data_IF_779142034308
#
_entry.id   IF_779142034308
#
_cell.length_a   1.000
_cell.length_b   1.000
_cell.length_c   1.000
_cell.angle_alpha   90.00
_cell.angle_beta   90.00
_cell.angle_gamma   90.00
#
_symmetry.space_group_name_H-M   'P 1'
#
loop_
_entity.id
_entity.type
_entity.pdbx_description
1 polymer ?
#
# COMPACT_ATOMS: atom_id res chain seq x y z
N UNK A 1 -4.72 -10.30 -21.24
CA UNK A 1 -5.70 -9.73 -19.93
C UNK A 1 -4.92 -8.61 -19.39
N UNK A 2 -5.79 -7.67 -18.87
CA UNK A 2 -4.94 -6.55 -18.31
C UNK A 2 -3.75 -6.62 -17.48
N UNK A 3 -3.94 -7.39 -16.39
CA UNK A 3 -2.83 -7.93 -15.58
C UNK A 3 -1.44 -9.06 -16.37
N UNK A 4 -1.57 -8.99 -17.80
CA UNK A 4 -0.57 -9.74 -18.60
C UNK A 4 0.25 -8.27 -19.23
N UNK A 5 -0.62 -7.39 -19.15
CA UNK A 5 0.06 -6.07 -19.87
C UNK A 5 0.79 -5.35 -18.76
N UNK A 6 0.55 -5.37 -17.42
CA UNK A 6 1.06 -4.75 -16.65
C UNK A 6 2.29 -5.26 -16.43
N UNK A 7 1.58 -6.87 -16.10
CA UNK A 7 3.02 -7.90 -15.67
C UNK A 7 4.52 -7.50 -17.50
N UNK A 8 3.79 -7.52 -18.68
CA UNK A 8 5.13 -7.19 -19.51
C UNK A 8 5.67 -5.59 -19.54
N UNK A 9 5.25 -4.71 -18.39
CA UNK A 9 5.98 -3.75 -18.42
C UNK A 9 6.60 -3.46 -17.35
N UNK A 10 6.65 -4.63 -16.56
CA UNK A 10 7.85 -5.30 -15.55
C UNK A 10 8.03 -4.07 -14.29
N UNK A 11 7.25 -3.00 -14.11
CA UNK A 11 7.53 -2.05 -13.10
C UNK A 11 6.59 -0.78 -13.04
N UNK A 12 6.15 -0.52 -11.97
CA UNK A 12 5.22 0.55 -12.48
C UNK A 12 4.12 0.46 -10.78
N UNK A 13 3.18 1.39 -11.37
CA UNK A 13 2.55 1.98 -9.97
C UNK A 13 0.59 1.76 -10.06
N UNK A 14 -0.04 0.87 -9.70
CA UNK A 14 -0.91 0.73 -9.86
C UNK A 14 -1.92 1.55 -8.48
N UNK A 15 -2.70 2.42 -8.98
CA UNK A 15 -3.31 3.14 -7.45
C UNK A 15 -5.22 2.64 -8.12
N UNK A 16 -5.85 2.14 -6.96
CA UNK A 16 -7.01 1.84 -7.08
C UNK A 16 -7.84 3.24 -6.75
N UNK A 17 -8.39 3.88 -7.77
CA UNK A 17 -9.10 5.27 -6.56
C UNK A 17 -10.77 5.19 -7.20
N UNK A 18 -11.49 6.07 -5.94
CA UNK A 18 -12.65 5.36 -6.00
C UNK A 18 -13.81 5.92 -4.61
N UNK A 19 -15.45 5.70 -4.67
CA UNK A 19 -16.08 5.92 -3.46
C UNK A 19 -15.72 4.41 -2.56
N UNK A 20 -16.27 5.04 -1.50
CA UNK A 20 -16.12 4.12 -0.46
C UNK A 20 -17.12 2.67 -0.74
N UNK A 21 -16.62 1.69 -0.21
CA UNK A 21 -17.36 0.28 -0.89
C UNK A 21 -18.00 -0.46 -2.21
N UNK A 22 -16.68 0.33 -3.12
CA UNK A 22 -16.72 0.30 -4.61
C UNK A 22 -15.63 -1.29 -4.95
N UNK A 23 -15.05 -1.90 -4.08
CA UNK A 23 -14.25 -3.01 -3.95
C UNK A 23 -13.01 -3.20 -4.00
N UNK A 24 -12.61 -1.73 -4.01
CA UNK A 24 -11.15 -1.11 -4.52
C UNK A 24 -9.86 -2.33 -4.00
N UNK A 25 -10.41 -2.19 -2.44
CA UNK A 25 -8.85 -3.03 -1.81
C UNK A 25 -8.92 -4.47 -1.98
N UNK A 26 -10.26 -5.29 -2.75
CA UNK A 26 -10.42 -6.45 -3.18
C UNK A 26 -9.59 -6.34 -4.56
N UNK A 27 -9.99 -5.94 -5.66
CA UNK A 27 -9.23 -5.74 -7.03
C UNK A 27 -7.98 -5.74 -7.05
N UNK A 28 -7.04 -4.43 -5.63
CA UNK A 28 -5.96 -4.67 -5.56
C UNK A 28 -5.11 -5.74 -5.08
N UNK A 29 -5.68 -6.67 -4.14
CA UNK A 29 -5.35 -7.52 -3.91
C UNK A 29 -5.27 -9.07 -4.78
N UNK A 30 -6.56 -9.24 -5.46
CA UNK A 30 -6.48 -9.71 -6.36
C UNK A 30 -5.49 -9.53 -7.77
N UNK A 31 -5.48 -8.14 -8.14
CA UNK A 31 -3.91 -7.91 -8.83
C UNK A 31 -3.03 -8.14 -8.38
N UNK A 32 -2.64 -7.88 -7.29
CA UNK A 32 -1.40 -7.95 -6.45
C UNK A 32 -0.74 -9.23 -6.73
N UNK A 33 -2.37 -10.19 -5.88
CA UNK A 33 -2.12 -12.11 -6.27
C UNK A 33 -1.66 -12.74 -7.41
N UNK A 34 -2.18 -11.99 -8.64
CA UNK A 34 -1.98 -12.28 -9.91
C UNK A 34 -0.76 -11.81 -10.39
N UNK A 35 0.27 -10.89 -10.04
CA UNK A 35 1.51 -10.60 -10.38
C UNK A 35 2.42 -11.46 -9.70
N UNK A 36 1.91 -11.60 -8.08
CA UNK A 36 3.06 -12.59 -7.84
C UNK A 36 3.64 -13.66 -8.04
N UNK A 37 2.03 -14.37 -8.20
CA UNK A 37 1.80 -15.57 -8.71
C UNK A 37 2.61 -15.65 -9.97
N UNK A 38 2.72 -14.58 -11.03
CA UNK A 38 3.80 -14.49 -11.99
C UNK A 38 5.36 -14.30 -11.77
N UNK A 39 5.34 -14.06 -10.41
CA UNK A 39 7.16 -14.71 -10.02
C UNK A 39 7.42 -12.50 -10.09
N UNK A 40 6.92 -11.83 -10.24
CA UNK A 40 7.32 -10.37 -10.22
C UNK A 40 7.24 -9.78 -7.98
N UNK A 41 8.16 -9.32 -7.95
CA UNK A 41 7.94 -8.68 -6.46
C UNK A 41 6.84 -7.89 -6.62
N UNK A 42 6.45 -7.63 -5.82
CA UNK A 42 4.67 -7.03 -5.59
C UNK A 42 4.85 -5.99 -4.23
N UNK A 43 4.60 -5.19 -3.91
CA UNK A 43 4.45 -4.44 -2.54
C UNK A 43 2.53 -3.80 -2.60
N UNK A 44 1.81 -4.59 -2.01
CA UNK A 44 0.74 -4.21 -1.85
C UNK A 44 0.39 -3.09 -0.28
N UNK A 45 0.27 -1.86 -0.30
CA UNK A 45 -0.13 -0.88 0.39
C UNK A 45 -1.53 -0.64 0.79
N UNK A 46 -1.99 -0.16 1.72
CA UNK A 46 -3.77 0.02 2.11
C UNK A 46 -3.38 1.51 3.22
N UNK A 47 -4.62 2.14 3.04
CA UNK A 47 -4.74 2.73 4.08
C UNK A 47 -5.91 2.32 4.93
N UNK A 48 -6.64 1.16 4.69
CA UNK A 48 -8.17 0.61 4.62
C UNK A 48 -8.00 0.03 5.87
N UNK A 49 -8.85 0.17 7.15
CA UNK A 49 -8.99 -0.86 8.32
C UNK A 49 -9.49 -2.11 7.68
N UNK A 50 -9.92 -1.92 6.94
CA UNK A 50 -9.93 -4.15 6.16
C UNK A 50 -8.89 -4.72 5.50
N UNK A 51 -7.93 -4.47 5.82
CA UNK A 51 -6.73 -5.19 5.51
C UNK A 51 -6.60 -6.82 5.49
N UNK A 52 -7.06 -7.07 6.78
CA UNK A 52 -7.13 -8.30 7.47
C UNK A 52 -6.81 -9.63 6.29
N UNK A 53 -7.74 -9.21 4.91
CA UNK A 53 -7.92 -10.43 3.74
C UNK A 53 -6.71 -10.67 3.50
N UNK A 54 -5.86 -9.50 3.05
CA UNK A 54 -4.61 -9.21 2.19
C UNK A 54 -3.48 -9.28 2.72
N UNK A 55 -3.44 -8.97 4.47
CA UNK A 55 -2.73 -10.05 5.28
C UNK A 55 -2.52 -11.69 5.29
N UNK A 56 -3.83 -12.40 4.90
CA UNK A 56 -3.48 -13.63 5.26
C UNK A 56 -3.22 -13.93 3.81
N UNK A 57 -3.52 -13.54 2.62
CA UNK A 57 -2.74 -13.63 1.26
C UNK A 57 -1.42 -13.70 1.26
N UNK A 58 -0.70 -12.47 1.97
CA UNK A 58 0.44 -11.96 1.60
C UNK A 58 1.42 -13.56 2.50
N UNK A 59 0.77 -14.17 3.70
CA UNK A 59 1.59 -14.96 4.08
C UNK A 59 1.98 -15.99 3.47
N UNK A 60 1.15 -16.65 2.28
CA UNK A 60 1.08 -17.30 1.52
C UNK A 60 1.80 -17.65 0.18
N UNK A 61 2.32 -16.11 -0.66
CA UNK A 61 3.50 -16.25 -1.35
C UNK A 61 4.00 -15.49 -1.49
N UNK A 62 5.70 -15.73 -1.57
CA UNK A 62 6.95 -15.40 -1.56
C UNK A 62 6.96 -14.17 -2.41
N UNK A 63 6.60 -13.92 -3.17
CA UNK A 63 6.81 -12.62 -4.20
C UNK A 63 5.78 -11.05 -4.15
N UNK A 64 5.17 -11.51 -2.69
CA UNK A 64 3.88 -10.70 -1.89
C UNK A 64 4.37 -9.82 -0.73
N UNK A 65 5.12 -8.64 -0.80
CA UNK A 65 4.83 -7.85 0.22
C UNK A 65 3.08 -7.54 0.67
N UNK A 66 2.85 -7.00 1.86
CA UNK A 66 1.76 -6.43 2.11
C UNK A 66 2.45 -5.39 3.28
N UNK A 67 1.88 -4.27 3.31
CA UNK A 67 2.00 -3.04 4.45
C UNK A 67 1.02 -2.24 4.38
N UNK A 68 0.71 -1.64 5.73
CA UNK A 68 -0.57 -1.09 6.18
C UNK A 68 0.23 0.46 6.47
N UNK A 69 -0.37 1.42 5.87
CA UNK A 69 -0.44 2.96 6.42
C UNK A 69 -1.53 2.89 7.72
N UNK A 70 -1.10 3.28 8.71
CA UNK A 70 -1.94 4.02 9.29
C UNK A 70 -1.74 5.52 9.56
N UNK A 71 -3.25 5.73 9.64
CA UNK A 71 -2.96 7.76 8.57
C UNK A 71 -2.99 8.16 10.19
N UNK A 72 -3.02 7.96 11.13
CA UNK A 72 -3.06 8.70 12.36
C UNK A 72 -1.49 8.90 13.59
N UNK A 73 -1.13 7.51 12.70
CA UNK A 73 0.16 7.20 13.81
C UNK A 73 1.21 8.16 12.27
N UNK A 74 1.23 8.14 10.98
CA UNK A 74 1.47 9.25 10.48
C UNK A 74 1.48 10.58 10.60
N UNK A 75 0.23 10.80 10.65
CA UNK A 75 -0.01 12.48 11.15
C UNK A 75 1.11 12.80 12.60
N UNK A 76 0.96 11.86 13.30
CA UNK A 76 1.49 12.09 14.56
C UNK A 76 2.96 12.43 14.96
N UNK A 77 3.82 11.52 13.72
CA UNK A 77 4.87 11.22 13.32
C UNK A 77 5.52 12.18 12.55
N UNK A 78 4.56 12.77 11.86
CA UNK A 78 4.74 13.90 11.12
C UNK A 78 4.60 15.44 11.81
N UNK A 79 3.67 15.21 12.69
CA UNK A 79 3.13 16.59 13.98
C UNK A 79 5.09 16.58 14.67
N UNK A 80 5.14 15.36 15.25
CA UNK A 80 6.71 15.41 15.95
C UNK A 80 7.80 15.93 15.21
N UNK A 81 7.90 15.43 14.23
CA UNK A 81 8.91 15.84 13.25
C UNK A 81 9.29 17.11 12.91
N UNK A 82 7.84 17.80 12.69
CA UNK A 82 7.85 19.33 12.64
C UNK A 82 8.23 20.17 14.00
N UNK A 83 7.51 19.69 15.17
CA UNK A 83 7.97 20.46 16.27
C UNK A 83 9.56 20.33 16.29
N UNK A 84 9.51 19.53 16.58
CA UNK A 84 11.66 18.97 16.70
C UNK A 84 12.53 19.77 15.89
N UNK A 85 12.13 19.87 14.10
CA UNK A 85 12.88 20.54 13.89
C UNK A 85 12.34 22.17 13.87
N UNK A 86 11.05 22.85 14.27
CA UNK A 86 10.65 24.16 13.71
C UNK A 86 10.98 24.69 15.31
N UNK A 87 10.86 23.98 16.46
CA UNK A 87 11.22 24.54 17.92
C UNK A 87 12.24 25.34 17.92
N UNK A 88 13.54 24.75 17.27
CA UNK A 88 14.94 25.26 17.30
C UNK A 88 14.95 27.25 17.04
N UNK A 89 13.82 27.66 16.22
CA UNK A 89 14.16 28.70 15.95
C UNK A 89 12.84 29.25 16.03
N UNK A 90 11.84 29.28 17.32
CA UNK A 90 10.91 30.09 18.33
C UNK A 90 11.83 30.85 19.28
N UNK A 91 13.09 30.55 20.08
CA UNK A 91 13.64 30.87 21.35
C UNK A 91 14.85 31.99 20.87
N UNK A 92 14.15 32.58 19.67
CA UNK A 92 15.27 33.80 19.34
C UNK A 92 14.36 34.92 18.85
#
# INVERSE_FOLDING_TARGET
MLVDEIAATGHGLIMMMGKGGVGKTTLAAAVAVALAERGLPVHLTTSDPAAHLTDTLASSLDHLEVSRIDPQAETERYRQHVLITKGKDLDA
#
